data_IF_000490236151
#
_entry.id   IF_000490236151
#
_cell.length_a   1.000
_cell.length_b   1.000
_cell.length_c   1.000
_cell.angle_alpha   90.00
_cell.angle_beta   90.00
_cell.angle_gamma   90.00
#
_symmetry.space_group_name_H-M   'P 1'
#
loop_
_entity.id
_entity.type
_entity.pdbx_description
1 polymer ?
#
# COMPACT_ATOMS: atom_id res chain seq x y z
N UNK A 1 18.37 -7.50 14.48
CA UNK A 1 17.73 -7.35 13.17
C UNK A 1 16.27 -7.02 13.11
N UNK A 2 15.63 -6.04 13.27
CA UNK A 2 14.51 -5.67 13.51
C UNK A 2 13.35 -6.28 12.08
N UNK A 3 12.85 -6.89 12.13
CA UNK A 3 11.96 -7.60 10.70
C UNK A 3 10.54 -6.81 10.57
N UNK A 4 10.24 -5.52 11.63
CA UNK A 4 8.79 -4.79 11.46
C UNK A 4 8.62 -4.30 10.03
N UNK A 5 9.96 -3.40 9.77
CA UNK A 5 9.99 -2.60 8.40
C UNK A 5 9.69 -3.02 7.18
N UNK A 6 10.30 -4.10 6.95
CA UNK A 6 10.59 -4.79 5.86
C UNK A 6 9.64 -5.25 5.25
N UNK A 7 8.50 -5.87 6.10
CA UNK A 7 6.77 -6.32 5.44
C UNK A 7 5.93 -5.16 5.73
N UNK A 8 5.95 -4.38 6.22
CA UNK A 8 5.29 -3.36 5.73
C UNK A 8 5.52 -2.03 4.66
N UNK A 9 6.73 -2.10 4.50
CA UNK A 9 7.06 -1.60 3.06
C UNK A 9 6.97 -2.60 2.25
N UNK A 10 6.99 -3.52 1.81
CA UNK A 10 6.32 -4.33 1.08
C UNK A 10 4.50 -4.59 0.62
N UNK A 11 3.81 -4.43 1.59
CA UNK A 11 2.82 -3.82 1.13
C UNK A 11 2.26 -3.00 1.14
N UNK A 12 2.89 -1.65 1.15
CA UNK A 12 2.92 -0.70 0.77
C UNK A 12 3.51 -0.26 -0.65
N UNK A 13 4.13 -1.35 -1.23
CA UNK A 13 4.79 -1.09 -2.24
C UNK A 13 3.76 -2.00 -3.30
N UNK A 14 2.90 -2.92 -2.99
CA UNK A 14 2.01 -3.82 -3.25
C UNK A 14 0.50 -2.96 -3.20
N UNK A 15 0.28 -2.50 -2.17
CA UNK A 15 -0.81 -1.46 -2.23
C UNK A 15 -0.56 -0.12 -3.36
N UNK A 16 -0.08 0.43 -3.32
CA UNK A 16 0.42 1.63 -4.50
C UNK A 16 0.61 1.06 -5.88
N UNK A 17 1.43 -0.02 -5.99
CA UNK A 17 1.43 -0.78 -7.61
C UNK A 17 0.05 -1.04 -8.03
N UNK A 18 -0.42 -1.57 -6.77
CA UNK A 18 -2.20 -2.21 -7.15
C UNK A 18 -3.41 -0.89 -8.02
N UNK A 19 -2.54 0.07 -6.80
CA UNK A 19 -3.82 1.30 -6.85
C UNK A 19 -3.34 2.46 -8.79
N UNK A 20 -1.77 2.75 -8.76
CA UNK A 20 -1.59 3.40 -9.61
C UNK A 20 -1.32 2.50 -10.83
N UNK A 21 -0.51 1.13 -11.36
CA UNK A 21 -0.31 0.14 -11.96
C UNK A 21 -1.44 -0.36 -12.63
N UNK A 22 -2.51 -0.96 -11.71
CA UNK A 22 -3.48 -1.99 -11.82
C UNK A 22 -4.93 -0.76 -11.43
N UNK A 23 -5.03 0.29 -11.82
CA UNK A 23 -6.02 1.10 -11.17
C UNK A 23 -7.52 0.71 -10.65
N UNK A 24 -7.00 -0.07 -9.69
CA UNK A 24 -7.58 -0.61 -8.57
C UNK A 24 -8.12 0.10 -7.84
N UNK A 25 -9.54 0.54 -7.26
CA UNK A 25 -10.05 1.09 -6.41
C UNK A 25 -9.51 0.74 -4.94
N UNK A 26 -9.74 2.06 -3.84
CA UNK A 26 -8.93 1.36 -2.53
C UNK A 26 -10.01 0.29 -2.25
N UNK A 27 -11.27 0.26 -2.69
CA UNK A 27 -12.23 -0.81 -2.10
C UNK A 27 -11.94 -2.27 -2.35
N UNK A 28 -11.46 -2.35 -4.28
CA UNK A 28 -10.85 -3.39 -4.45
C UNK A 28 -9.34 -4.22 -3.86
N UNK A 29 -8.79 -3.06 -3.46
CA UNK A 29 -6.85 -3.17 -2.84
C UNK A 29 -7.82 -3.85 -1.57
N UNK A 30 -8.68 -3.04 -1.00
CA UNK A 30 -9.47 -3.65 0.77
C UNK A 30 -9.46 -5.05 0.42
N UNK A 31 -10.22 -5.27 -0.33
CA UNK A 31 -10.50 -7.34 -0.61
C UNK A 31 -9.61 -7.59 -0.64
N UNK A 32 -8.80 -7.05 -1.70
CA UNK A 32 -7.55 -8.21 -2.05
C UNK A 32 -6.83 -8.52 -0.82
N UNK A 33 -6.17 -7.19 -0.15
CA UNK A 33 -5.25 -7.45 0.99
C UNK A 33 -5.99 -8.07 2.48
N UNK A 34 -7.31 -8.07 2.28
CA UNK A 34 -8.07 -7.67 3.89
C UNK A 34 -8.15 -7.41 4.60
N UNK A 35 -8.13 -6.19 4.35
CA UNK A 35 -7.54 -4.98 5.13
C UNK A 35 -8.93 -3.94 5.17
N UNK A 36 -8.61 -3.01 5.35
CA UNK A 36 -9.87 -1.83 5.96
C UNK A 36 -9.60 -0.85 4.67
N UNK A 37 -10.20 -0.10 4.24
CA UNK A 37 -10.14 1.00 3.12
C UNK A 37 -9.08 2.15 3.99
N UNK A 38 -9.96 2.01 4.63
CA UNK A 38 -8.86 3.27 5.49
C UNK A 38 -7.31 3.00 5.94
N UNK A 39 -7.29 1.47 5.81
CA UNK A 39 -5.84 1.15 6.29
C UNK A 39 -5.05 0.93 5.26
N UNK A 40 -5.84 1.19 3.65
CA UNK A 40 -5.34 1.14 2.87
C UNK A 40 -4.70 2.76 2.25
N UNK A 41 -5.62 3.12 2.31
CA UNK A 41 -5.51 4.84 1.83
C UNK A 41 -4.22 5.63 3.42
N UNK A 42 -4.27 5.48 4.53
CA UNK A 42 -2.73 5.69 5.25
C UNK A 42 -1.74 5.14 4.10
N UNK A 43 -1.86 3.89 3.93
CA UNK A 43 -0.49 2.73 3.44
C UNK A 43 -0.33 3.28 2.44
N UNK A 44 -0.92 4.10 1.13
CA UNK A 44 -0.52 4.86 0.37
C UNK A 44 -0.38 6.24 0.62
N UNK A 45 -0.91 6.91 1.38
CA UNK A 45 -0.35 8.31 1.87
C UNK A 45 1.22 7.71 2.43
N UNK A 46 1.48 7.18 2.97
CA UNK A 46 2.60 6.64 3.85
C UNK A 46 3.72 6.00 2.94
N UNK A 47 3.23 5.53 1.30
CA UNK A 47 4.19 5.14 0.68
C UNK A 47 4.55 6.13 -0.35
N UNK A 48 3.71 6.89 -0.50
CA UNK A 48 4.32 8.36 -0.77
C UNK A 48 4.89 9.48 -0.20
N UNK A 49 4.75 9.20 1.18
CA UNK A 49 5.92 10.47 2.05
C UNK A 49 6.73 9.45 1.86
N UNK A 50 7.12 8.45 2.46
CA UNK A 50 8.35 7.33 2.29
C UNK A 50 9.24 7.23 0.89
N UNK A 51 8.69 7.75 0.23
CA UNK A 51 9.11 7.71 -1.07
C UNK A 51 9.53 6.18 -1.56
N UNK A 52 8.59 5.55 -1.04
CA UNK A 52 8.82 4.25 -1.81
C UNK A 52 8.07 3.57 -3.12
N UNK A 53 6.91 4.67 -3.20
CA UNK A 53 6.91 5.11 -5.07
C UNK A 53 7.33 6.26 -5.38
N UNK A 54 7.44 6.54 -6.37
CA UNK A 54 7.81 7.76 -7.03
C UNK A 54 6.83 7.24 -8.70
N UNK A 55 5.28 7.90 -8.56
CA UNK A 55 5.13 8.71 -9.81
C UNK A 55 5.37 9.77 -10.27
#
# INVERSE_FOLDING_TARGET
MPHGDTDLHRLMYKIAHAYYEAELTQAEIAARFGISRVRVSRLLTQARTDGIVRI
#
